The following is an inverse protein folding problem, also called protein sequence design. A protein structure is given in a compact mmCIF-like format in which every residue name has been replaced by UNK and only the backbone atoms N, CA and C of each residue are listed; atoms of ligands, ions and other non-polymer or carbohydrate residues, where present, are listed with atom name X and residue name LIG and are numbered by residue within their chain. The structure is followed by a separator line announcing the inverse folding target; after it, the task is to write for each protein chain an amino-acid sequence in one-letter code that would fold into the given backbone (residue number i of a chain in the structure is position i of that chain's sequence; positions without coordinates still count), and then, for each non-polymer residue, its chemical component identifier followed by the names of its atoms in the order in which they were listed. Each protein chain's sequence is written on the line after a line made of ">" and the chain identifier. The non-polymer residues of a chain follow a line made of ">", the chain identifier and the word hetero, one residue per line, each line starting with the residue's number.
data_IF_838747200011
#
_entry.id   IF_838747200011
#
_cell.length_a   1.000
_cell.length_b   1.000
_cell.length_c   1.000
_cell.angle_alpha   90.00
_cell.angle_beta   90.00
_cell.angle_gamma   90.00
#
_symmetry.space_group_name_H-M   'P 1'
#
loop_
_entity.id
_entity.type
_entity.pdbx_description
1 polymer ?
#
# COMPACT_ATOMS: atom_id res chain seq x y z
N UNK A 1 -18.00 12.41 3.61
CA UNK A 1 -17.27 11.74 3.46
C UNK A 1 -15.91 12.28 4.55
N UNK A 2 -15.79 11.13 5.46
CA UNK A 2 -14.59 11.14 6.27
C UNK A 2 -13.14 11.62 5.07
N UNK A 3 -12.15 12.82 5.90
CA UNK A 3 -11.29 12.88 5.72
C UNK A 3 -10.07 11.70 6.67
N UNK A 4 -9.41 10.78 5.64
CA UNK A 4 -8.32 10.28 6.27
C UNK A 4 -7.30 10.99 7.04
N UNK A 5 -6.97 10.79 8.04
CA UNK A 5 -5.53 11.14 8.60
C UNK A 5 -4.55 10.60 9.11
N UNK A 6 -3.51 10.59 9.30
CA UNK A 6 -2.06 9.91 10.04
C UNK A 6 -0.90 10.29 9.44
N UNK A 7 0.25 9.81 9.88
CA UNK A 7 1.66 10.38 9.43
C UNK A 7 2.27 9.25 10.67
N UNK A 8 3.56 9.49 10.91
CA UNK A 8 4.75 8.12 11.00
C UNK A 8 4.44 8.67 12.84
N UNK A 9 5.36 7.54 12.85
CA UNK A 9 5.52 7.38 14.74
C UNK A 9 5.87 8.37 15.82
N UNK A 10 6.72 9.01 15.00
CA UNK A 10 7.16 10.02 15.75
C UNK A 10 6.70 11.47 16.15
N UNK A 11 5.50 11.58 14.85
CA UNK A 11 4.50 12.78 14.90
C UNK A 11 5.21 13.91 13.20
N UNK A 12 6.46 13.46 13.08
CA UNK A 12 7.08 14.49 12.60
C UNK A 12 6.62 14.63 11.09
N UNK A 13 5.93 13.75 10.42
CA UNK A 13 5.36 13.97 9.11
C UNK A 13 4.00 13.30 9.35
N UNK A 14 2.90 14.29 9.17
CA UNK A 14 1.39 14.12 8.89
C UNK A 14 1.15 14.16 7.49
N UNK A 15 0.11 13.34 7.01
CA UNK A 15 -0.81 13.50 6.40
C UNK A 15 -2.42 13.61 6.39
N UNK A 16 -3.04 14.13 5.28
CA UNK A 16 -4.54 13.80 5.11
C UNK A 16 -4.84 13.85 3.51
N UNK A 17 -5.74 12.85 3.51
CA UNK A 17 -6.14 12.01 2.39
C UNK A 17 -7.14 12.94 2.19
N UNK A 18 -7.45 13.46 1.13
CA UNK A 18 -8.98 14.17 0.70
C UNK A 18 -10.59 14.20 0.62
N UNK A 19 -10.12 12.86 -0.42
CA UNK A 19 -11.24 11.97 -0.79
C UNK A 19 -11.05 10.54 -0.45
N UNK A 20 -12.21 9.78 -1.01
CA UNK A 20 -12.64 7.66 -0.58
C UNK A 20 -10.86 7.68 -1.41
N UNK A 21 -10.17 6.54 -0.28
CA UNK A 21 -9.68 5.74 -1.65
C UNK A 21 -10.27 5.08 -2.66
N UNK A 22 -9.38 4.47 -3.82
CA UNK A 22 -10.03 3.88 -4.91
C UNK A 22 -9.65 2.19 -4.45
N UNK A 23 -9.41 2.04 -3.78
CA UNK A 23 -8.90 0.57 -2.93
C UNK A 23 -8.05 0.26 -1.51
N UNK A 24 -8.55 -0.27 -1.24
CA UNK A 24 -7.89 -1.17 0.16
C UNK A 24 -7.77 -2.53 -0.06
N UNK A 25 -6.33 -2.81 0.68
CA UNK A 25 -5.77 -4.09 0.13
C UNK A 25 -4.61 -4.52 1.29
N UNK A 26 -4.42 -6.26 0.77
CA UNK A 26 -3.53 -6.68 1.23
C UNK A 26 -2.41 -6.69 -0.23
N UNK A 27 -0.77 -6.85 0.47
CA UNK A 27 -0.09 -7.71 -0.57
C UNK A 27 0.35 -8.19 -0.11
N UNK A 28 0.88 -9.75 -0.43
CA UNK A 28 1.57 -11.20 -0.09
C UNK A 28 3.14 -11.01 -1.15
N UNK A 29 3.19 -10.24 -1.96
CA UNK A 29 4.50 -10.54 -2.88
C UNK A 29 5.57 -10.60 -1.81
N UNK A 30 6.80 -11.13 -2.27
CA UNK A 30 8.12 -11.16 -1.78
C UNK A 30 8.50 -9.64 -0.78
N UNK A 31 8.35 -9.05 -2.28
CA UNK A 31 8.69 -7.32 -1.87
C UNK A 31 8.36 -6.90 -0.52
N UNK A 32 7.04 -6.79 -0.30
CA UNK A 32 6.22 -6.34 0.17
C UNK A 32 6.36 -7.27 1.80
N UNK A 33 6.81 -8.70 1.58
CA UNK A 33 7.28 -9.68 2.76
C UNK A 33 8.58 -8.47 2.80
N UNK A 34 9.56 -8.79 2.48
CA UNK A 34 10.62 -8.36 2.92
C UNK A 34 11.01 -6.65 3.30
N UNK A 35 10.31 -5.76 2.68
CA UNK A 35 10.09 -4.61 2.97
C UNK A 35 9.50 -4.02 4.18
N UNK A 36 8.75 -5.25 4.84
CA UNK A 36 7.75 -4.90 5.57
C UNK A 36 8.51 -5.38 7.16
N UNK A 37 9.05 -6.49 6.73
CA UNK A 37 9.67 -7.63 7.60
C UNK A 37 8.31 -8.17 8.19
N UNK A 38 7.28 -8.52 7.41
CA UNK A 38 5.77 -9.10 8.00
C UNK A 38 5.45 -10.03 6.89
N UNK A 39 4.15 -10.79 7.51
CA UNK A 39 3.39 -11.32 6.11
C UNK A 39 3.10 -10.99 4.78
N UNK A 40 2.64 -9.94 4.98
CA UNK A 40 2.27 -8.99 4.23
C UNK A 40 2.15 -7.17 4.66
N UNK A 41 1.37 -6.32 3.26
CA UNK A 41 1.86 -4.64 3.62
C UNK A 41 0.19 -5.27 3.51
N UNK A 42 -0.21 -4.24 4.47
CA UNK A 42 -1.74 -3.64 4.15
C UNK A 42 -1.67 -2.14 3.97
N UNK A 43 -2.85 -1.62 2.95
CA UNK A 43 -2.25 -0.31 2.49
C UNK A 43 -3.53 -0.03 1.86
N UNK A 44 -3.84 1.34 1.12
CA UNK A 44 -4.74 2.29 0.82
C UNK A 44 -4.29 2.27 -0.76
N UNK A 45 -4.94 2.16 -1.63
CA UNK A 45 -4.41 3.45 -2.71
C UNK A 45 -5.44 4.71 -3.27
N UNK A 46 -4.86 5.91 -3.54
CA UNK A 46 -5.04 6.99 -3.60
C UNK A 46 -4.33 8.14 -4.87
N UNK A 47 -5.01 8.87 -5.55
CA UNK A 47 -4.34 9.36 -6.31
C UNK A 47 -3.69 10.66 -5.52
N UNK A 48 -2.21 10.74 -6.13
CA UNK A 48 -1.21 11.89 -5.25
C UNK A 48 -1.97 13.36 -5.66
N UNK A 49 -2.85 13.48 -6.00
CA UNK A 49 -3.45 15.02 -5.72
C UNK A 49 -4.71 15.11 -4.41
N UNK A 50 -4.40 13.82 -3.88
CA UNK A 50 -5.29 13.92 -3.16
C UNK A 50 -4.77 13.75 -1.70
N UNK A 51 -3.48 13.96 -1.90
CA UNK A 51 -2.56 13.88 -0.41
C UNK A 51 -1.99 15.08 -0.21
N UNK A 52 -2.37 15.59 0.96
CA UNK A 52 -1.68 16.66 1.44
C UNK A 52 -1.07 16.10 2.94
N UNK A 53 0.33 16.12 2.69
CA UNK A 53 1.59 16.26 3.51
C UNK A 53 1.86 17.81 4.40
N UNK A 54 2.35 17.70 5.04
CA UNK A 54 2.93 18.14 6.16
C UNK A 54 4.33 17.92 7.28
N UNK A 55 4.56 18.77 8.10
CA UNK A 55 5.82 18.40 9.07
C UNK A 55 7.14 18.55 7.99
N UNK A 56 8.01 17.51 8.42
CA UNK A 56 9.23 17.16 7.70
C UNK A 56 9.23 16.44 6.39
N UNK A 57 10.07 16.55 5.81
CA UNK A 57 10.04 15.97 4.50
C UNK A 57 10.56 14.13 4.64
N UNK A 58 9.85 13.76 4.11
CA UNK A 58 10.16 11.91 3.97
C UNK A 58 11.63 11.82 3.20
N UNK A 59 12.15 10.66 3.76
CA UNK A 59 13.47 10.00 2.82
C UNK A 59 12.53 9.20 2.42
N UNK A 60 13.17 9.01 0.76
CA UNK A 60 12.99 8.24 -0.19
C UNK A 60 13.85 7.03 -0.58
N UNK A 61 13.46 6.00 -0.53
CA UNK A 61 14.36 4.88 -0.80
C UNK A 61 13.81 4.19 -2.59
N UNK A 62 14.86 4.53 -3.17
CA UNK A 62 14.41 3.68 -4.55
C UNK A 62 14.66 2.39 -4.50
N UNK A 63 14.05 1.29 -5.36
CA UNK A 63 13.92 -0.10 -5.53
C UNK A 63 13.31 -0.33 -6.84
N UNK A 64 14.30 -0.81 -7.30
CA UNK A 64 14.29 -1.21 -9.23
C UNK A 64 13.74 -3.04 -8.87
N UNK A 65 12.88 -3.14 -9.01
CA UNK A 65 12.23 -4.76 -9.32
C UNK A 65 13.00 -5.60 -10.02
N UNK A 66 13.60 -6.54 -9.69
CA UNK A 66 14.19 -7.49 -10.83
C UNK A 66 13.19 -8.37 -11.12
N UNK A 67 11.84 -8.79 -10.97
CA UNK A 67 11.19 -9.55 -11.93
C UNK A 67 10.64 -8.55 -13.21
N UNK A 68 9.90 -7.27 -12.94
CA UNK A 68 9.56 -6.74 -14.14
C UNK A 68 10.09 -5.00 -14.57
N UNK A 69 11.31 -5.02 -13.40
CA UNK A 69 12.13 -3.58 -14.06
C UNK A 69 11.87 -2.58 -13.45
N UNK A 70 10.86 -2.22 -13.25
CA UNK A 70 9.86 -0.78 -13.25
C UNK A 70 10.76 -0.77 -11.37
N UNK A 71 10.60 0.42 -11.39
CA UNK A 71 11.05 1.39 -9.74
C UNK A 71 9.86 1.59 -9.13
N UNK A 72 10.22 1.23 -7.82
CA UNK A 72 9.18 1.41 -6.60
C UNK A 72 9.70 2.45 -5.30
N UNK A 73 8.96 3.80 -5.11
CA UNK A 73 9.78 4.72 -4.28
C UNK A 73 8.94 4.43 -3.06
N UNK A 74 9.61 4.10 -2.58
CA UNK A 74 9.59 4.05 -0.28
C UNK A 74 9.75 5.56 0.36
N UNK A 75 8.96 6.15 0.77
CA UNK A 75 8.56 7.35 1.57
C UNK A 75 8.68 6.75 3.03
N UNK A 76 9.49 7.24 3.43
CA UNK A 76 9.72 7.16 5.06
C UNK A 76 10.06 8.15 5.62
N UNK A 77 9.54 8.53 7.14
CA UNK A 77 10.44 9.44 7.99
C UNK A 77 11.77 8.89 8.48
N UNK A 78 12.62 10.18 8.24
CA UNK A 78 13.90 9.80 8.71
C UNK A 78 14.76 9.98 9.89
N UNK A 79 13.27 9.98 10.78
CA UNK A 79 13.62 10.44 12.25
C UNK A 79 13.09 8.67 12.89
N UNK A 80 12.34 8.61 12.67
CA UNK A 80 11.69 7.07 12.94
C UNK A 80 11.73 5.94 11.94
N UNK A 81 11.99 5.93 11.20
CA UNK A 81 11.88 5.44 9.74
C UNK A 81 10.55 4.64 9.61
N UNK A 82 9.10 5.24 10.00
CA UNK A 82 8.28 4.70 9.81
C UNK A 82 8.12 4.70 8.23
N UNK A 83 7.37 3.93 7.28
CA UNK A 83 7.02 4.12 6.19
C UNK A 83 5.72 4.18 5.79
N UNK A 84 5.72 5.55 5.15
CA UNK A 84 4.34 6.36 4.86
C UNK A 84 3.31 6.11 3.75
N UNK A 85 4.24 6.22 2.55
CA UNK A 85 3.99 5.99 1.36
C UNK A 85 4.68 4.44 0.20
N UNK A 86 4.28 4.13 -0.82
CA UNK A 86 4.99 3.56 -1.78
C UNK A 86 4.23 4.22 -2.85
N UNK A 87 4.93 4.77 -4.16
CA UNK A 87 5.02 4.83 -5.29
C UNK A 87 5.35 4.33 -6.52
N UNK A 88 4.58 3.93 -7.58
CA UNK A 88 4.99 2.96 -8.30
C UNK A 88 5.31 3.66 -9.62
N UNK A 89 6.44 3.08 -10.61
CA UNK A 89 6.58 3.84 -12.24
C UNK A 89 4.78 3.43 -12.75
N UNK A 90 4.50 1.74 -12.59
CA UNK A 90 3.49 1.38 -13.02
C UNK A 90 2.36 2.37 -12.85
N UNK A 91 2.13 3.00 -11.94
CA UNK A 91 0.94 3.89 -11.75
C UNK A 91 1.25 5.35 -11.56
N UNK A 92 1.90 6.11 -11.79
CA UNK A 92 2.77 7.29 -11.35
C UNK A 92 1.81 8.42 -10.79
N UNK A 93 0.06 8.10 -11.52
CA UNK A 93 -1.00 9.06 -10.74
C UNK A 93 -1.08 9.95 -9.56
N UNK A 94 -1.10 8.01 -8.72
CA UNK A 94 -0.99 7.17 -7.52
C UNK A 94 -0.04 6.95 -6.33
N UNK A 95 -0.50 6.73 -5.72
CA UNK A 95 0.25 6.55 -4.55
C UNK A 95 -0.21 5.19 -3.49
N UNK A 96 0.58 4.41 -2.78
CA UNK A 96 -0.12 3.67 -1.89
C UNK A 96 -0.08 4.15 -0.39
N UNK A 97 -0.94 4.35 0.46
CA UNK A 97 -0.33 4.87 1.96
C UNK A 97 -0.51 3.49 2.85
N UNK A 98 0.16 3.66 3.31
CA UNK A 98 0.09 2.15 4.47
C UNK A 98 -1.20 2.56 6.07
N UNK A 99 -1.62 1.40 5.79
CA UNK A 99 -2.63 1.54 6.55
C UNK A 99 -2.92 1.53 8.31
N UNK A 100 -1.48 0.99 8.46
CA UNK A 100 -1.20 1.18 10.11
C UNK A 100 -0.99 2.84 10.44
N UNK A 101 -0.33 3.61 9.05
CA UNK A 101 -0.11 4.66 9.82
C UNK A 101 -1.41 5.60 10.02
N UNK A 102 -2.47 5.29 9.55
CA UNK A 102 -3.61 6.23 9.55
C UNK A 102 -3.88 6.00 11.65
N UNK A 103 -4.67 7.56 11.44
CA UNK A 103 -4.98 7.85 12.93
C UNK A 103 -5.74 6.83 13.44
N UNK A 104 -6.93 6.63 12.49
CA UNK A 104 -7.81 5.53 13.00
C UNK A 104 -8.12 4.70 11.45
N UNK A 105 -7.33 3.28 11.42
CA UNK A 105 -7.71 2.43 10.98
C UNK A 105 -8.90 2.17 9.90
N UNK A 106 -9.89 1.81 11.60
CA UNK A 106 -11.37 1.48 11.53
C UNK A 106 -12.26 1.94 10.48
N UNK A 107 -11.93 3.42 9.91
CA UNK A 107 -12.57 4.09 8.49
C UNK A 107 -12.63 3.36 7.59
N UNK A 108 -11.27 2.42 7.27
CA UNK A 108 -11.09 1.97 5.74
C UNK A 108 -11.42 0.62 5.79
N UNK A 109 -12.26 0.37 5.00
CA UNK A 109 -12.85 -1.15 4.61
C UNK A 109 -12.01 -1.92 3.56
N UNK A 110 -11.37 -3.06 4.31
CA UNK A 110 -10.29 -3.85 3.63
C UNK A 110 -10.71 -5.64 3.28
N UNK A 111 -11.24 -5.64 2.20
CA UNK A 111 -12.00 -6.94 1.75
C UNK A 111 -11.04 -7.58 0.26
N UNK A 112 -10.04 -7.39 0.10
CA UNK A 112 -9.05 -7.53 -1.04
C UNK A 112 -7.46 -8.07 -0.87
N UNK A 113 -7.38 -9.23 -1.09
CA UNK A 113 -5.85 -9.42 -1.54
C UNK A 113 -5.30 -9.81 -2.28
N UNK A 114 -4.26 -9.64 -2.98
CA UNK A 114 -3.12 -9.62 -3.68
C UNK A 114 -1.54 -10.69 -3.14
N UNK A 115 -1.37 -11.40 -4.54
CA UNK A 115 -0.48 -12.33 -4.38
C UNK A 115 -0.52 -13.06 -3.39
N UNK A 116 -1.56 -13.75 -3.11
CA UNK A 116 -2.00 -14.87 -2.64
C UNK A 116 -1.29 -15.97 -2.57
N UNK A 117 -0.29 -16.68 -4.33
CA UNK A 117 0.39 -17.79 -4.42
C UNK A 117 1.55 -17.23 -3.59
N UNK A 118 1.86 -16.35 -2.72
CA UNK A 118 3.47 -15.84 -2.58
C UNK A 118 2.84 -15.83 -1.23
N UNK A 119 1.67 -16.17 -0.37
CA UNK A 119 1.21 -16.13 0.78
C UNK A 119 1.92 -16.53 1.64
N UNK A 120 2.05 -16.54 2.90
CA UNK A 120 2.79 -17.59 4.18
C UNK A 120 1.93 -18.33 4.44
N UNK A 121 1.48 -19.85 4.54
CA UNK A 121 0.94 -20.81 4.68
C UNK A 121 -0.04 -21.22 5.65
N UNK A 122 0.53 -20.17 6.77
CA UNK A 122 -0.42 -20.14 7.84
C UNK A 122 -1.42 -18.94 7.49
N UNK A 123 -1.38 -18.54 6.27
CA UNK A 123 -2.33 -17.17 6.43
C UNK A 123 -3.71 -17.40 5.33
N UNK A 124 -4.31 -16.99 6.23
CA UNK A 124 -5.92 -17.38 5.80
C UNK A 124 -6.95 -15.99 5.37
N UNK A 125 -7.50 -16.50 4.35
CA UNK A 125 -8.37 -15.00 3.99
C UNK A 125 -9.56 -15.40 4.39
N UNK A 126 -10.92 -14.57 4.74
CA UNK A 126 -11.87 -14.21 4.65
C UNK A 126 -12.40 -15.05 3.33
N UNK A 127 -14.00 -15.72 3.26
CA UNK A 127 -14.66 -16.38 2.61
C UNK A 127 -15.15 -15.45 1.57
N UNK A 128 -15.76 -14.20 2.43
CA UNK A 128 -16.17 -13.09 1.61
C UNK A 128 -15.53 -12.39 1.14
N UNK A 129 -13.94 -12.07 1.31
CA UNK A 129 -13.13 -11.26 0.61
C UNK A 129 -12.64 -11.70 -0.55
N UNK A 130 -12.42 -11.08 -1.68
CA UNK A 130 -12.05 -11.29 -3.22
C UNK A 130 -10.46 -11.18 -3.12
N UNK A 131 -9.71 -12.44 -3.23
CA UNK A 131 -8.51 -13.08 -3.49
C UNK A 131 -7.75 -13.12 -4.75
N UNK A 132 -7.04 -12.37 -5.37
CA UNK A 132 -6.42 -12.65 -6.36
C UNK A 132 -4.51 -13.54 -6.51
N UNK A 133 -4.91 -14.71 -7.09
CA UNK A 133 -3.07 -14.97 -7.10
C UNK A 133 -1.94 -14.75 -7.36
N UNK A 134 -2.24 -13.06 -8.22
CA UNK A 134 -1.10 -12.14 -8.66
C UNK A 134 -1.76 -10.78 -8.15
N UNK A 135 -1.23 -9.66 -9.22
CA UNK A 135 -1.69 -8.15 -9.12
C UNK A 135 -3.36 -8.32 -9.65
N UNK A 136 -4.35 -7.53 -9.42
CA UNK A 136 -5.79 -7.15 -9.66
C UNK A 136 -6.14 -6.85 -11.18
N UNK A 137 -4.74 -6.13 -11.69
CA UNK A 137 -4.86 -5.77 -13.28
C UNK A 137 -3.59 -6.87 -13.79
N UNK A 138 -3.64 -7.51 -15.01
CA UNK A 138 -2.28 -8.09 -15.71
C UNK A 138 -1.69 -7.38 -16.30
N UNK A 139 -0.48 -7.46 -16.60
CA UNK A 139 0.61 -6.98 -17.30
C UNK A 139 0.07 -6.38 -18.17
N UNK A 140 -1.07 -7.03 -19.36
CA UNK A 140 -1.65 -5.84 -20.55
C UNK A 140 -2.56 -5.11 -20.03
N UNK A 141 -2.69 -4.80 -18.60
CA UNK A 141 -4.06 -4.11 -18.22
C UNK A 141 -5.15 -4.29 -18.20
N UNK A 142 -5.37 -5.68 -18.99
CA UNK A 142 -6.52 -5.80 -18.72
C UNK A 142 -6.90 -6.69 -16.85
N UNK A 143 -8.31 -6.25 -16.60
CA UNK A 143 -8.60 -6.99 -14.92
C UNK A 143 -8.14 -8.38 -15.07
N UNK A 144 -7.72 -8.60 -13.94
CA UNK A 144 -7.62 -10.31 -13.52
C UNK A 144 -8.51 -10.95 -12.73
N UNK A 145 -9.21 -12.12 -13.10
CA UNK A 145 -10.03 -12.89 -12.29
C UNK A 145 -9.46 -13.20 -10.62
N UNK A 146 -10.15 -12.92 -9.66
CA UNK A 146 -10.22 -13.68 -8.47
C UNK A 146 -10.06 -14.97 -8.67
N UNK A 147 -9.85 -15.87 -7.68
CA UNK A 147 -9.20 -16.69 -7.40
C UNK A 147 -10.53 -17.96 -6.48
N UNK A 148 -11.22 -16.85 -6.01
CA UNK A 148 -12.42 -17.53 -5.25
C UNK A 148 -13.67 -17.04 -5.76
#
# INVERSE_FOLDING_TARGET
>A
MSKLSGGCLCGNIRYKILKEPLLAYTCHCRFCQKDTGTAHRSALATLNEYVNLSGNESKVYTYKSEEHGRQLYKNFCPDCGTTISLKTERFPERQVIMLGTLDDPSQVQLSMHMFAEEAFHWVEFPKDHIVYARHRINEDCTPAFPIN
#
